data_IF_719790597185
#
_entry.id   IF_719790597185
#
_cell.length_a   1.000
_cell.length_b   1.000
_cell.length_c   1.000
_cell.angle_alpha   90.00
_cell.angle_beta   90.00
_cell.angle_gamma   90.00
#
_symmetry.space_group_name_H-M   'P 1'
#
loop_
_entity.id
_entity.type
_entity.pdbx_description
1 polymer ?
#
# COMPACT_ATOMS: atom_id res chain seq x y z
N UNK A 1 21.87 19.73 22.86
CA UNK A 1 21.44 18.64 23.34
C UNK A 1 20.57 18.67 22.51
N UNK A 2 20.47 17.88 21.31
CA UNK A 2 19.24 17.41 20.50
C UNK A 2 18.09 17.50 20.11
N UNK A 3 17.39 18.90 19.85
CA UNK A 3 16.16 18.17 19.39
C UNK A 3 15.49 16.69 18.86
N UNK A 4 14.20 15.97 19.73
CA UNK A 4 13.71 15.49 19.36
C UNK A 4 12.03 15.21 18.91
N UNK A 5 11.39 16.22 19.03
CA UNK A 5 10.23 16.76 18.99
C UNK A 5 10.10 18.07 18.20
N UNK A 6 9.15 17.84 17.30
CA UNK A 6 8.83 18.90 16.17
C UNK A 6 7.65 18.89 15.97
N UNK A 7 7.23 20.32 15.52
CA UNK A 7 6.04 20.67 15.09
C UNK A 7 5.40 21.45 13.57
N UNK A 8 4.39 21.81 13.38
CA UNK A 8 4.15 22.41 11.60
C UNK A 8 5.16 23.43 11.41
N UNK A 9 5.37 24.23 12.41
CA UNK A 9 6.11 25.05 11.94
C UNK A 9 7.64 24.71 11.75
N UNK A 10 8.24 23.70 11.98
CA UNK A 10 9.30 23.04 11.65
C UNK A 10 9.39 22.25 10.37
N UNK A 11 8.22 22.56 9.86
CA UNK A 11 8.13 21.80 8.46
C UNK A 11 8.87 22.77 7.11
N UNK A 12 9.80 22.44 6.39
CA UNK A 12 10.76 23.04 5.43
C UNK A 12 10.10 22.31 4.28
N UNK A 13 9.28 23.05 3.62
CA UNK A 13 8.13 22.87 2.15
C UNK A 13 9.64 22.56 1.09
N UNK A 14 10.65 23.64 0.79
CA UNK A 14 11.80 23.45 -0.05
C UNK A 14 12.25 22.39 0.11
N UNK A 15 12.46 21.01 1.08
CA UNK A 15 13.41 20.37 1.19
C UNK A 15 12.27 18.80 0.65
N UNK A 16 11.65 19.04 1.31
CA UNK A 16 10.04 18.13 0.83
C UNK A 16 10.03 18.03 -0.33
N UNK A 17 9.84 19.36 -1.27
CA UNK A 17 9.84 19.37 -2.28
C UNK A 17 11.06 19.22 -3.54
N UNK A 18 11.84 19.00 -3.01
CA UNK A 18 13.36 18.65 -3.54
C UNK A 18 13.71 17.16 -3.36
N UNK A 19 13.04 16.18 -2.10
CA UNK A 19 13.30 15.02 -1.59
C UNK A 19 12.15 14.28 -3.32
N UNK A 20 11.11 14.79 -2.99
CA UNK A 20 10.24 14.56 -3.92
C UNK A 20 10.60 14.80 -5.84
N UNK A 21 11.53 15.40 -6.16
CA UNK A 21 11.83 16.10 -7.21
C UNK A 21 13.14 14.93 -7.84
N UNK A 22 13.53 13.85 -7.14
CA UNK A 22 14.74 13.25 -7.61
C UNK A 22 14.30 12.41 -8.52
N UNK A 23 15.19 11.90 -8.83
CA UNK A 23 15.31 11.20 -10.47
C UNK A 23 15.28 9.32 -10.06
N UNK A 24 14.80 8.60 -10.97
CA UNK A 24 14.95 7.29 -10.67
C UNK A 24 15.87 6.48 -12.37
N UNK A 25 16.35 5.99 -11.96
CA UNK A 25 17.12 4.87 -12.87
C UNK A 25 17.15 3.97 -13.41
N UNK A 26 16.82 3.20 -14.42
CA UNK A 26 16.79 1.95 -15.00
C UNK A 26 17.68 1.34 -14.21
N UNK A 27 18.86 1.65 -14.61
CA UNK A 27 20.21 0.68 -14.42
C UNK A 27 20.47 0.57 -12.89
N UNK A 28 19.96 1.37 -11.63
CA UNK A 28 19.67 1.22 -10.63
C UNK A 28 19.38 -0.18 -9.69
N UNK A 29 17.62 -0.38 -11.03
CA UNK A 29 17.02 -1.80 -10.61
C UNK A 29 17.24 -2.52 -11.41
N UNK A 30 18.43 -3.56 -11.58
CA UNK A 30 18.36 -5.05 -12.41
C UNK A 30 17.44 -5.66 -12.73
N UNK A 31 16.87 -5.97 -11.83
CA UNK A 31 15.59 -7.12 -11.76
C UNK A 31 13.92 -6.16 -12.55
N UNK A 32 14.21 -5.25 -12.44
CA UNK A 32 12.70 -4.36 -13.09
C UNK A 32 13.10 -4.55 -14.17
N UNK A 33 11.46 -3.98 -14.82
CA UNK A 33 11.22 -4.34 -16.14
C UNK A 33 10.94 -3.22 -16.89
N UNK A 34 10.60 -1.85 -16.15
CA UNK A 34 10.22 -0.75 -16.64
C UNK A 34 10.19 0.38 -15.28
N UNK A 35 10.52 1.62 -15.39
CA UNK A 35 10.12 2.83 -14.61
C UNK A 35 9.11 3.81 -15.51
N UNK A 36 7.95 3.99 -15.03
CA UNK A 36 7.27 5.27 -14.47
C UNK A 36 7.02 6.00 -13.80
N UNK A 37 6.76 7.71 -14.44
CA UNK A 37 6.89 8.46 -13.05
C UNK A 37 7.80 8.32 -11.91
N UNK A 38 8.94 7.93 -12.17
CA UNK A 38 9.72 7.29 -10.83
C UNK A 38 9.43 6.21 -9.88
N UNK A 39 8.26 5.35 -10.82
CA UNK A 39 7.49 3.83 -9.94
C UNK A 39 8.75 2.97 -10.89
N UNK A 40 8.96 2.09 -9.88
CA UNK A 40 9.84 1.21 -10.36
C UNK A 40 8.64 0.00 -10.63
N UNK A 41 8.82 -0.51 -12.10
CA UNK A 41 8.02 -1.93 -12.35
C UNK A 41 8.58 -3.13 -12.87
N UNK A 42 8.07 -4.27 -11.77
CA UNK A 42 8.35 -5.42 -11.97
C UNK A 42 7.36 -6.79 -12.64
N UNK A 43 7.92 -7.35 -13.64
CA UNK A 43 6.77 -8.78 -13.74
C UNK A 43 6.83 -9.36 -13.15
N UNK A 44 5.64 -10.27 -12.48
CA UNK A 44 5.58 -11.64 -11.81
C UNK A 44 6.31 -12.63 -12.20
N UNK A 45 5.98 -13.01 -13.44
CA UNK A 45 7.06 -13.91 -14.33
C UNK A 45 8.38 -13.94 -13.70
N UNK A 46 8.80 -12.83 -13.53
CA UNK A 46 10.52 -12.14 -13.48
C UNK A 46 10.52 -13.13 -11.93
N UNK A 47 9.72 -12.62 -11.08
CA UNK A 47 9.71 -12.49 -9.71
C UNK A 47 9.86 -14.17 -9.23
N UNK A 48 8.75 -14.45 -9.82
CA UNK A 48 8.14 -16.11 -9.67
C UNK A 48 9.62 -16.77 -10.09
N UNK A 49 9.99 -17.05 -11.32
CA UNK A 49 11.59 -17.36 -11.44
C UNK A 49 12.45 -17.84 -11.00
N UNK A 50 12.80 -16.24 -9.68
CA UNK A 50 13.89 -16.07 -9.21
C UNK A 50 13.86 -16.94 -7.77
N UNK A 51 12.89 -16.80 -7.25
CA UNK A 51 12.35 -17.30 -5.42
C UNK A 51 13.24 -18.52 -5.53
N UNK A 52 13.47 -19.47 -6.24
CA UNK A 52 14.10 -20.63 -5.81
C UNK A 52 15.59 -20.74 -6.37
N UNK A 53 16.09 -19.51 -6.37
CA UNK A 53 17.59 -19.21 -7.36
C UNK A 53 18.26 -17.97 -6.27
N UNK A 54 19.52 -18.42 -6.00
CA UNK A 54 20.84 -17.99 -5.36
C UNK A 54 20.35 -16.20 -5.92
N UNK A 55 19.59 -15.42 -6.94
CA UNK A 55 19.63 -14.62 -7.06
C UNK A 55 18.18 -13.71 -6.14
N UNK A 56 17.35 -14.58 -5.93
CA UNK A 56 16.59 -14.35 -4.90
C UNK A 56 16.75 -13.09 -3.89
N UNK A 57 18.32 -13.66 -2.87
CA UNK A 57 18.76 -12.75 -2.36
C UNK A 57 18.91 -10.84 -2.68
N UNK A 58 19.74 -10.55 -4.00
CA UNK A 58 19.86 -9.98 -5.06
C UNK A 58 18.57 -8.95 -4.85
N UNK A 59 17.52 -10.04 -5.46
CA UNK A 59 15.97 -9.26 -5.61
C UNK A 59 15.48 -8.57 -4.59
N UNK A 60 15.51 -9.36 -3.44
CA UNK A 60 14.95 -8.83 -2.06
C UNK A 60 15.81 -7.98 -1.72
N UNK A 61 17.09 -7.27 -2.17
CA UNK A 61 17.88 -6.36 -1.55
C UNK A 61 17.46 -5.13 -2.59
N UNK A 62 17.30 -5.34 -4.14
CA UNK A 62 16.91 -4.68 -4.39
C UNK A 62 15.30 -4.19 -4.50
N UNK A 63 14.70 -4.78 -4.02
CA UNK A 63 12.93 -4.29 -3.50
C UNK A 63 13.43 -3.37 -2.02
N UNK A 64 13.91 -4.10 -1.34
CA UNK A 64 13.85 -3.78 0.00
C UNK A 64 15.06 -1.93 -0.48
N UNK A 65 15.63 -2.10 -1.18
CA UNK A 65 16.58 -0.49 -1.34
C UNK A 65 14.76 0.50 -1.72
N UNK A 66 14.74 0.18 -3.00
CA UNK A 66 13.52 0.76 -3.84
C UNK A 66 12.63 0.93 -2.81
N UNK A 67 11.87 0.23 -1.85
CA UNK A 67 10.82 0.80 -0.98
C UNK A 67 11.21 1.58 0.04
N UNK A 68 13.00 1.55 0.86
CA UNK A 68 13.38 2.07 1.70
C UNK A 68 13.87 3.43 1.31
N UNK A 69 15.15 2.81 0.85
CA UNK A 69 16.18 4.51 0.10
C UNK A 69 15.32 5.00 -1.32
N UNK A 70 15.42 4.49 -2.22
CA UNK A 70 14.62 4.46 -3.74
C UNK A 70 13.06 5.10 -3.11
N UNK A 71 12.69 5.20 -4.32
CA UNK A 71 11.19 5.77 -4.64
C UNK A 71 9.93 5.73 -3.32
N UNK A 72 9.96 4.75 -2.66
CA UNK A 72 9.23 3.81 -1.85
C UNK A 72 7.91 3.72 -2.21
N UNK A 73 7.63 3.27 -3.75
CA UNK A 73 6.78 2.76 -4.31
C UNK A 73 7.38 1.35 -5.36
N UNK A 74 6.55 0.52 -5.29
CA UNK A 74 6.81 -0.57 -6.51
C UNK A 74 5.41 -0.94 -7.55
N UNK A 75 5.63 -1.62 -8.52
CA UNK A 75 4.01 -2.08 -8.69
C UNK A 75 5.02 -3.37 -9.56
N UNK A 76 4.12 -4.50 -9.60
CA UNK A 76 4.61 -6.15 -9.89
C UNK A 76 3.35 -6.29 -10.99
N UNK A 77 3.45 -6.13 -11.91
CA UNK A 77 2.82 -6.44 -13.61
C UNK A 77 2.76 -7.85 -13.28
N UNK A 78 0.91 -8.41 -13.34
CA UNK A 78 0.45 -9.77 -13.28
C UNK A 78 1.37 -10.60 -11.89
N UNK A 79 1.27 -10.01 -11.09
CA UNK A 79 1.66 -10.48 -9.58
C UNK A 79 0.24 -12.09 -9.48
N UNK A 80 -0.41 -12.11 -10.14
CA UNK A 80 -1.03 -13.26 -10.15
C UNK A 80 -1.36 -13.58 -11.17
N UNK A 81 -0.94 -14.88 -11.87
CA UNK A 81 -0.45 -15.56 -12.71
C UNK A 81 -2.25 -15.71 -13.26
N UNK A 82 -3.06 -16.71 -12.62
CA UNK A 82 -4.41 -16.72 -13.37
C UNK A 82 -5.53 -15.43 -12.59
N UNK A 83 -5.70 -14.80 -13.59
CA UNK A 83 -6.87 -13.44 -13.55
C UNK A 83 -8.21 -13.98 -12.59
N UNK A 84 -8.59 -15.59 -13.27
CA UNK A 84 -9.69 -16.36 -12.15
C UNK A 84 -9.46 -16.41 -10.38
N UNK A 85 -8.33 -16.20 -10.18
CA UNK A 85 -8.51 -15.80 -8.82
C UNK A 85 -9.08 -14.28 -8.23
N UNK A 86 -8.42 -13.45 -9.51
CA UNK A 86 -9.30 -12.18 -9.24
C UNK A 86 -10.26 -11.87 -8.92
N UNK A 87 -10.77 -12.76 -10.04
CA UNK A 87 -12.47 -12.76 -10.49
C UNK A 87 -13.36 -13.46 -9.11
N UNK A 88 -12.65 -14.71 -8.93
CA UNK A 88 -13.79 -15.54 -7.71
C UNK A 88 -13.45 -14.19 -6.27
N UNK A 89 -12.66 -13.97 -6.15
CA UNK A 89 -12.36 -13.24 -4.90
C UNK A 89 -12.99 -11.75 -4.78
N UNK A 90 -13.20 -11.41 -6.35
CA UNK A 90 -14.40 -10.05 -6.16
C UNK A 90 -15.20 -10.46 -6.28
N UNK A 91 -16.15 -11.49 -6.92
CA UNK A 91 -17.59 -12.56 -6.55
C UNK A 91 -17.93 -12.54 -5.22
N UNK A 92 -16.77 -13.12 -4.77
CA UNK A 92 -17.28 -13.04 -3.25
C UNK A 92 -17.50 -11.79 -2.13
N UNK A 93 -16.40 -10.95 -2.54
CA UNK A 93 -16.68 -9.58 -1.94
C UNK A 93 -17.62 -8.78 -2.36
N UNK A 94 -18.22 -9.28 -3.66
CA UNK A 94 -19.51 -8.64 -4.01
C UNK A 94 -20.55 -9.09 -3.05
N UNK A 95 -20.76 -10.65 -2.81
CA UNK A 95 -21.47 -10.96 -2.16
C UNK A 95 -21.65 -10.79 -0.67
N UNK A 96 -20.64 -10.52 0.03
CA UNK A 96 -20.08 -9.92 1.45
C UNK A 96 -21.19 -8.46 1.00
N UNK A 97 -20.52 -7.66 0.38
CA UNK A 97 -21.31 -6.09 0.19
C UNK A 97 -22.92 -6.17 0.61
N UNK A 98 -23.07 -6.84 -0.29
CA UNK A 98 -24.69 -6.98 -0.88
C UNK A 98 -25.12 -8.15 0.31
N UNK A 99 -24.65 -8.81 1.39
CA UNK A 99 -25.03 -9.33 2.50
C UNK A 99 -24.95 -8.12 3.50
N UNK A 100 -23.79 -7.18 3.72
CA UNK A 100 -23.82 -6.74 4.80
C UNK A 100 -24.54 -5.33 4.67
N UNK A 101 -25.23 -4.78 3.41
CA UNK A 101 -26.04 -3.95 3.14
C UNK A 101 -27.34 -4.28 3.50
N UNK A 102 -27.73 -5.75 3.51
CA UNK A 102 -28.82 -5.73 3.84
C UNK A 102 -29.16 -6.24 5.52
N UNK A 103 -28.07 -6.86 6.18
CA UNK A 103 -28.12 -7.00 7.59
C UNK A 103 -28.22 -5.91 8.69
N UNK A 104 -28.97 -6.06 9.36
CA UNK A 104 -28.97 -4.66 10.26
C UNK A 104 -27.70 -5.16 11.68
N UNK A 105 -27.23 -6.09 11.24
CA UNK A 105 -26.02 -6.61 12.90
C UNK A 105 -24.29 -5.92 11.92
N UNK A 106 -24.21 -6.06 11.10
CA UNK A 106 -22.96 -5.23 10.33
C UNK A 106 -22.79 -3.94 10.03
N UNK A 107 -23.74 -3.02 10.49
CA UNK A 107 -23.32 -1.41 10.30
C UNK A 107 -22.33 -0.78 10.05
N UNK A 108 -21.41 -1.09 11.31
CA UNK A 108 -20.55 -0.51 11.96
C UNK A 108 -19.09 -1.05 11.05
N UNK A 109 -18.81 -1.81 9.79
CA UNK A 109 -18.36 -1.86 9.07
C UNK A 109 -18.34 -0.52 7.68
N UNK A 110 -19.11 0.33 8.07
CA UNK A 110 -20.07 1.25 6.54
C UNK A 110 -19.74 2.87 7.24
N UNK A 111 -18.37 3.03 6.82
CA UNK A 111 -18.71 4.51 7.46
C UNK A 111 -19.05 5.13 6.21
N UNK A 112 -19.63 4.99 5.09
CA UNK A 112 -19.57 5.48 3.54
C UNK A 112 -21.78 5.45 3.73
N UNK A 113 -21.91 6.92 3.55
CA UNK A 113 -23.19 7.00 3.40
C UNK A 113 -23.88 5.84 2.06
N UNK A 114 -25.01 5.65 2.32
CA UNK A 114 -25.58 4.88 0.96
C UNK A 114 -25.38 5.66 0.01
N UNK A 115 -24.67 5.18 -1.10
CA UNK A 115 -24.26 5.88 -2.78
C UNK A 115 -22.94 6.20 -2.72
N UNK A 116 -21.86 6.07 -1.23
CA UNK A 116 -20.50 6.83 -1.07
C UNK A 116 -19.77 5.52 -1.46
N UNK A 117 -18.57 5.51 -1.45
CA UNK A 117 -17.46 4.13 -1.60
C UNK A 117 -18.25 3.06 -0.90
N UNK A 118 -17.84 1.48 -1.11
CA UNK A 118 -17.87 0.75 -0.53
C UNK A 118 -17.16 -0.08 -0.09
N UNK A 119 -17.12 -0.63 1.33
CA UNK A 119 -15.89 -1.05 2.48
C UNK A 119 -15.81 -2.22 3.00
N UNK A 120 -15.23 -3.29 3.10
CA UNK A 120 -15.20 -4.56 3.56
C UNK A 120 -14.17 -4.55 4.73
N UNK A 121 -14.36 -4.18 5.98
CA UNK A 121 -13.53 -4.29 7.01
C UNK A 121 -13.43 -5.60 7.65
N UNK A 122 -12.10 -6.03 7.70
CA UNK A 122 -11.67 -7.45 8.53
C UNK A 122 -11.96 -8.64 6.43
N UNK A 123 -11.90 -8.26 5.65
CA UNK A 123 -11.93 -9.05 4.58
C UNK A 123 -11.15 -9.99 4.06
N UNK A 124 -9.84 -10.13 5.15
CA UNK A 124 -9.21 -11.62 5.53
C UNK A 124 -9.86 -12.65 5.81
N UNK A 125 -10.78 -12.76 7.27
CA UNK A 125 -11.47 -13.57 7.82
C UNK A 125 -12.55 -14.00 6.72
N UNK A 126 -13.56 -12.73 6.73
CA UNK A 126 -14.72 -13.41 5.99
C UNK A 126 -14.83 -13.85 4.56
N UNK A 127 -13.55 -13.69 4.18
CA UNK A 127 -13.58 -14.24 3.11
C UNK A 127 -12.49 -15.56 3.34
N UNK A 128 -11.86 -16.42 3.95
CA UNK A 128 -11.72 -17.09 4.50
C UNK A 128 -12.89 -18.25 5.26
N UNK A 129 -13.73 -17.35 5.85
CA UNK A 129 -15.24 -17.89 6.32
C UNK A 129 -16.15 -18.36 4.95
N UNK A 130 -15.64 -17.43 4.20
CA UNK A 130 -17.17 -17.70 2.77
C UNK A 130 -16.60 -19.12 2.14
N UNK A 131 -15.59 -19.15 1.96
CA UNK A 131 -14.87 -19.79 0.68
C UNK A 131 -13.08 -20.10 0.65
N UNK A 132 -12.71 -21.36 1.84
CA UNK A 132 -11.36 -21.55 2.44
C UNK A 132 -10.41 -21.77 1.21
N UNK A 133 -11.07 -22.34 -0.14
CA UNK A 133 -10.12 -22.49 -1.34
C UNK A 133 -10.10 -21.82 -1.93
N UNK A 134 -11.39 -20.72 -2.29
CA UNK A 134 -10.71 -19.63 -3.10
C UNK A 134 -9.62 -18.15 -2.25
N UNK A 135 -10.15 -18.40 -0.82
CA UNK A 135 -9.48 -17.64 -0.43
C UNK A 135 -7.75 -17.98 -0.18
N UNK A 136 -7.46 -19.50 -0.33
CA UNK A 136 -6.18 -20.07 -0.20
C UNK A 136 -5.50 -19.79 -1.51
N UNK A 137 -6.18 -19.78 -2.85
CA UNK A 137 -5.86 -19.42 -4.30
C UNK A 137 -5.22 -17.76 -3.94
N UNK A 138 -6.06 -17.16 -3.30
CA UNK A 138 -5.89 -15.69 -3.55
C UNK A 138 -4.58 -15.35 -2.71
N UNK A 139 -4.70 -15.74 -1.32
CA UNK A 139 -3.62 -15.36 -0.60
C UNK A 139 -2.04 -16.22 -0.78
N UNK A 140 -2.31 -17.29 -0.89
CA UNK A 140 -1.21 -18.27 -1.53
C UNK A 140 -0.14 -17.71 -2.51
N UNK A 141 -0.36 -16.22 -2.58
CA UNK A 141 0.81 -15.49 -4.00
C UNK A 141 2.04 -16.01 -3.63
N UNK A 142 2.91 -16.46 -3.83
CA UNK A 142 4.18 -16.12 -3.75
C UNK A 142 4.30 -14.81 -4.49
N UNK A 143 4.37 -14.69 -5.31
CA UNK A 143 5.24 -12.78 -5.51
C UNK A 143 4.59 -12.05 -4.38
N UNK A 144 3.25 -11.70 -4.18
CA UNK A 144 2.96 -10.62 -2.83
C UNK A 144 3.94 -11.47 -1.72
N UNK A 145 3.89 -12.44 -1.09
CA UNK A 145 4.61 -13.18 0.22
C UNK A 145 6.43 -12.84 -0.23
N UNK A 146 7.00 -13.01 -1.58
CA UNK A 146 8.22 -12.31 -2.02
C UNK A 146 8.30 -10.68 -1.34
N UNK A 147 8.07 -9.91 -1.65
CA UNK A 147 8.13 -8.43 -1.77
C UNK A 147 7.91 -8.05 -0.15
N UNK A 148 6.45 -8.94 0.19
CA UNK A 148 6.49 -8.97 2.14
C UNK A 148 7.72 -9.03 2.60
N UNK A 149 8.40 -10.46 2.74
CA UNK A 149 9.78 -10.72 2.87
C UNK A 149 10.95 -10.09 2.61
N UNK A 150 10.99 -9.34 1.50
CA UNK A 150 12.04 -8.26 1.22
C UNK A 150 12.04 -7.51 2.12
N UNK A 151 10.99 -6.59 2.64
CA UNK A 151 10.49 -5.69 3.75
C UNK A 151 10.68 -6.01 5.26
N UNK A 152 9.55 -6.78 5.44
CA UNK A 152 9.40 -6.80 6.81
C UNK A 152 9.94 -8.42 7.47
N UNK A 153 11.06 -9.20 6.41
CA UNK A 153 10.94 -10.63 6.73
C UNK A 153 9.95 -11.79 6.79
N UNK A 154 10.46 -12.87 6.97
CA UNK A 154 10.20 -14.32 6.83
C UNK A 154 8.18 -14.49 7.79
N UNK A 155 8.31 -13.54 8.37
CA UNK A 155 7.41 -14.04 9.96
C UNK A 155 6.40 -12.64 10.02
N UNK A 156 6.13 -12.15 9.09
CA UNK A 156 5.04 -10.91 8.64
C UNK A 156 3.67 -11.54 8.74
N UNK A 157 2.71 -10.58 9.26
CA UNK A 157 1.26 -11.18 9.57
C UNK A 157 0.45 -10.43 8.53
N UNK A 158 -0.49 -10.64 7.98
CA UNK A 158 -1.70 -9.99 6.83
C UNK A 158 -3.11 -9.71 7.62
N UNK A 159 -3.22 -8.65 7.32
CA UNK A 159 -4.92 -7.92 7.34
C UNK A 159 -5.57 -7.48 5.80
N UNK A 160 -6.61 -7.68 5.36
CA UNK A 160 -6.71 -7.43 4.37
C UNK A 160 -8.00 -6.20 4.58
N UNK A 161 -8.31 -5.17 3.55
CA UNK A 161 -9.59 -4.37 3.82
C UNK A 161 -9.70 -4.59 1.83
N UNK A 162 -11.48 -4.46 1.75
CA UNK A 162 -11.41 -3.94 0.14
C UNK A 162 -12.14 -2.23 0.62
N UNK A 163 -11.56 -1.65 -0.75
CA UNK A 163 -12.27 -0.43 -0.77
C UNK A 163 -12.57 -0.40 -2.43
N UNK A 164 -14.29 -0.32 -2.42
CA UNK A 164 -14.62 0.28 -3.88
C UNK A 164 -14.63 1.47 -4.09
N UNK A 165 -14.05 2.28 -5.00
CA UNK A 165 -14.52 3.37 -5.45
C UNK A 165 -15.48 3.77 -6.11
N UNK A 166 -16.60 4.17 -6.37
CA UNK A 166 -18.20 4.66 -6.89
C UNK A 166 -18.02 5.64 -7.67
N UNK A 167 -18.32 5.49 -9.13
CA UNK A 167 -18.57 6.94 -9.98
C UNK A 167 -18.73 8.07 -9.26
N UNK A 168 -18.20 9.14 -9.23
CA UNK A 168 -18.49 10.24 -8.68
C UNK A 168 -18.46 10.57 -7.47
N UNK A 169 -17.40 9.64 -6.59
CA UNK A 169 -17.04 9.47 -5.66
C UNK A 169 -15.59 10.66 -5.44
N UNK A 170 -15.63 10.85 -4.10
CA UNK A 170 -14.24 12.24 -3.66
C UNK A 170 -13.34 11.53 -3.53
N UNK A 171 -12.34 12.31 -4.41
CA UNK A 171 -10.81 12.44 -3.96
C UNK A 171 -10.53 12.74 -2.50
N UNK A 172 -9.77 11.15 -1.84
CA UNK A 172 -9.36 11.37 -0.46
C UNK A 172 -8.34 12.39 -0.40
N UNK A 173 -7.96 13.19 0.82
CA UNK A 173 -7.13 13.66 1.14
C UNK A 173 -5.46 13.18 1.32
N UNK A 174 -4.51 13.51 0.79
CA UNK A 174 -3.39 12.87 0.69
C UNK A 174 -3.06 12.20 2.36
N UNK A 175 -2.22 11.32 2.57
CA UNK A 175 -1.92 10.73 3.93
C UNK A 175 -0.89 9.84 3.61
N UNK A 176 -0.01 9.77 4.85
CA UNK A 176 0.57 8.60 4.81
C UNK A 176 -0.13 7.81 5.39
N UNK A 177 0.08 5.83 5.58
CA UNK A 177 -0.78 5.04 5.97
C UNK A 177 -0.49 5.38 7.52
N UNK A 178 -0.64 3.91 8.25
CA UNK A 178 -0.53 3.77 9.60
C UNK A 178 0.74 3.94 10.09
N UNK A 179 1.40 4.41 11.22
CA UNK A 179 0.91 4.78 12.13
C UNK A 179 -0.35 5.87 12.72
N UNK A 180 0.69 7.01 12.15
CA UNK A 180 0.00 7.91 12.53
C UNK A 180 -0.65 9.35 11.29
N UNK A 181 -0.73 8.34 10.03
CA UNK A 181 -1.75 9.18 9.23
C UNK A 181 -2.39 9.71 9.13
N UNK A 182 -3.76 9.32 10.02
CA UNK A 182 -4.62 9.78 10.17
C UNK A 182 -5.08 11.11 12.11
N UNK A 183 -3.59 10.62 12.58
CA UNK A 183 -4.14 11.79 14.11
C UNK A 183 -3.83 13.09 13.18
N UNK A 184 -4.55 14.04 14.41
CA UNK A 184 -4.17 15.33 14.46
C UNK A 184 -2.77 16.07 14.73
N UNK A 185 -2.21 17.29 14.09
CA UNK A 185 -1.14 17.69 13.82
C UNK A 185 -0.53 17.73 15.33
N UNK A 186 -0.93 18.15 16.43
CA UNK A 186 -0.96 18.08 17.41
C UNK A 186 -0.61 17.22 18.15
N UNK A 187 -1.12 16.11 18.17
CA UNK A 187 -0.92 14.67 18.02
C UNK A 187 0.64 14.13 17.90
N UNK A 188 0.33 14.20 16.88
CA UNK A 188 1.95 13.47 15.75
C UNK A 188 3.06 14.57 16.66
N UNK A 189 2.63 15.82 17.06
CA UNK A 189 4.04 16.33 17.99
C UNK A 189 4.43 15.90 18.91
N UNK A 190 3.10 15.37 19.85
CA UNK A 190 3.76 14.59 20.97
C UNK A 190 4.60 13.36 20.95
N UNK A 191 4.78 12.51 19.82
CA UNK A 191 5.85 11.72 19.18
C UNK A 191 7.06 11.90 19.18
N UNK A 192 8.11 11.65 19.60
CA UNK A 192 9.74 11.84 19.18
C UNK A 192 9.92 11.43 17.39
N UNK A 193 10.71 12.40 16.84
CA UNK A 193 11.00 11.72 15.79
C UNK A 193 11.55 10.41 14.89
N UNK A 194 11.82 9.51 16.46
CA UNK A 194 12.29 8.38 16.51
C UNK A 194 11.61 7.64 15.98
N UNK A 195 10.57 7.51 16.76
CA UNK A 195 8.94 7.09 17.25
C UNK A 195 8.26 7.15 15.84
N UNK A 196 8.08 8.64 15.48
CA UNK A 196 7.38 8.72 13.97
C UNK A 196 7.93 7.79 12.50
N UNK A 197 9.52 7.41 12.53
CA UNK A 197 10.19 7.56 11.70
C UNK A 197 9.98 5.68 11.74
N UNK A 198 9.90 4.84 13.17
CA UNK A 198 9.99 3.69 13.04
C UNK A 198 8.57 3.21 12.96
N UNK A 199 7.50 3.93 12.96
CA UNK A 199 6.30 3.18 12.24
C UNK A 199 6.28 3.27 11.44
N UNK A 200 7.06 3.40 10.25
CA UNK A 200 7.22 3.32 8.69
C UNK A 200 7.81 2.12 8.46
N UNK A 201 8.76 1.23 9.58
CA UNK A 201 8.90 0.18 8.85
C UNK A 201 8.46 -1.33 9.76
N UNK A 202 7.15 -0.73 10.38
CA UNK A 202 6.67 -1.76 10.69
C UNK A 202 5.32 -2.47 10.07
N UNK A 203 5.27 -1.68 9.31
CA UNK A 203 4.12 -2.31 7.89
C UNK A 203 4.70 -2.29 6.58
N UNK A 204 3.94 -3.11 5.33
CA UNK A 204 3.86 -2.55 4.13
C UNK A 204 2.25 -2.54 3.76
N UNK A 205 2.40 -1.72 3.08
CA UNK A 205 0.68 -1.38 2.26
C UNK A 205 0.64 -2.28 0.99
N UNK A 206 -0.25 -3.36 0.49
CA UNK A 206 -0.17 -3.79 -1.04
C UNK A 206 -1.46 -3.85 -1.24
N UNK A 207 -1.87 -3.11 -2.47
CA UNK A 207 -2.73 -2.73 -2.96
C UNK A 207 -3.18 -3.28 -4.33
N UNK A 208 -4.09 -4.76 -4.28
CA UNK A 208 -4.21 -5.58 -6.02
C UNK A 208 -5.65 -4.84 -6.61
N UNK A 209 -5.42 -4.34 -7.43
CA UNK A 209 -6.16 -4.15 -8.76
C UNK A 209 -7.03 -5.03 -8.99
N UNK A 210 -8.44 -4.90 -8.53
CA UNK A 210 -9.80 -6.40 -9.09
C UNK A 210 -9.91 -5.53 -10.03
N UNK A 211 -9.84 -4.22 -10.99
CA UNK A 211 -10.40 -3.85 -11.74
C UNK A 211 -9.35 -3.57 -12.46
N UNK A 212 -9.77 -2.46 -13.87
CA UNK A 212 -8.63 -1.46 -14.66
C UNK A 212 -8.55 -0.07 -13.68
N UNK A 213 -7.45 0.07 -13.65
CA UNK A 213 -7.27 1.00 -12.64
C UNK A 213 -6.57 2.35 -13.43
N UNK A 214 -7.25 2.63 -14.35
CA UNK A 214 -7.71 3.82 -15.08
C UNK A 214 -7.22 5.69 -14.61
N UNK A 215 -7.09 6.49 -15.19
CA UNK A 215 -7.05 7.90 -14.15
C UNK A 215 -8.90 8.30 -14.11
N UNK A 216 -9.49 7.83 -14.68
CA UNK A 216 -11.25 7.95 -14.55
C UNK A 216 -12.00 6.93 -13.45
N UNK A 217 -11.01 5.82 -13.18
CA UNK A 217 -12.09 5.01 -12.47
C UNK A 217 -11.52 5.67 -10.74
N UNK A 218 -10.54 6.62 -10.50
CA UNK A 218 -9.92 6.88 -9.32
C UNK A 218 -8.68 6.64 -8.81
N UNK A 219 -8.08 5.96 -9.72
CA UNK A 219 -6.66 5.49 -9.09
C UNK A 219 -5.51 6.36 -8.36
N UNK A 220 -5.23 5.63 -7.75
CA UNK A 220 -4.65 6.00 -6.35
C UNK A 220 -3.20 6.98 -6.71
N UNK A 221 -2.94 8.05 -6.15
CA UNK A 221 -1.87 9.00 -6.72
C UNK A 221 -1.32 8.72 -5.45
N UNK A 222 0.55 8.65 -5.69
CA UNK A 222 1.38 8.26 -5.05
C UNK A 222 2.12 9.60 -5.49
N UNK A 223 2.86 9.70 -4.53
CA UNK A 223 4.05 10.86 -4.48
C UNK A 223 5.48 10.19 -4.46
N UNK A 224 6.02 9.79 -4.96
CA UNK A 224 7.34 8.95 -4.76
C UNK A 224 8.56 10.04 -3.99
N UNK A 225 9.58 8.99 -2.95
CA UNK A 225 9.89 9.74 -2.09
C UNK A 225 9.57 10.53 -1.18
N UNK A 226 8.64 10.75 -0.97
CA UNK A 226 7.98 11.36 0.03
C UNK A 226 8.03 10.65 1.23
N UNK A 227 7.79 9.69 1.49
CA UNK A 227 8.69 9.02 2.81
C UNK A 227 10.10 9.47 3.35
N UNK A 228 10.64 9.64 2.62
CA UNK A 228 11.86 10.24 3.40
C UNK A 228 11.55 11.31 4.30
N UNK A 229 10.81 12.45 4.13
CA UNK A 229 11.16 13.06 4.50
C UNK A 229 10.38 13.09 6.05
N UNK A 230 11.53 13.39 6.92
CA UNK A 230 11.04 13.11 8.64
C UNK A 230 9.95 13.34 9.04
N UNK A 231 9.23 14.71 8.58
CA UNK A 231 8.10 15.23 9.14
C UNK A 231 7.23 14.61 8.40
N UNK A 232 7.32 14.71 7.66
CA UNK A 232 5.74 14.18 6.54
C UNK A 232 4.60 14.14 6.79
N UNK A 233 4.54 12.93 8.64
CA UNK A 233 3.30 12.67 8.65
C UNK A 233 2.50 14.47 9.54
N UNK A 234 2.87 15.31 9.23
CA UNK A 234 3.02 16.52 9.38
C UNK A 234 2.38 17.23 8.43
N UNK A 235 3.21 16.94 7.43
CA UNK A 235 3.46 17.81 5.80
C UNK A 235 2.30 17.64 4.95
N UNK A 236 1.26 17.38 5.23
CA UNK A 236 -0.05 17.06 4.26
C UNK A 236 -1.31 17.90 4.30
N UNK A 237 -1.33 18.45 5.76
CA UNK A 237 -3.29 18.72 6.22
C UNK A 237 -3.48 20.66 5.59
N UNK A 238 -2.10 21.38 5.32
CA UNK A 238 -2.41 22.21 5.23
C UNK A 238 -2.49 23.09 3.38
N UNK A 239 -3.29 23.65 3.54
CA UNK A 239 -3.57 23.97 2.10
C UNK A 239 -3.44 25.46 2.27
#
# INVERSE_FOLDING_TARGET
>A
MQRHFFDVDDIKLSEFASLCSQTVSLEDYNFSSDIQQRVVIYEGDNIRSLISTPQALDLKTELHHCIKEGPGVVVVRQAFQDMKVIDRATEIFQEIIDEEKTSDQHRGDHFAKAGENERIWNALQKFCERDTEAFIDYYNNPVLCFVNEAWLGPFFQMTSQVNIVKPGGQAQKPHRDYHLGFQENSLVSEYPLSAQILSQFLTLQESVAHTDMDISSGSTMMLPFSHQYPLGYMAWRDS
#
